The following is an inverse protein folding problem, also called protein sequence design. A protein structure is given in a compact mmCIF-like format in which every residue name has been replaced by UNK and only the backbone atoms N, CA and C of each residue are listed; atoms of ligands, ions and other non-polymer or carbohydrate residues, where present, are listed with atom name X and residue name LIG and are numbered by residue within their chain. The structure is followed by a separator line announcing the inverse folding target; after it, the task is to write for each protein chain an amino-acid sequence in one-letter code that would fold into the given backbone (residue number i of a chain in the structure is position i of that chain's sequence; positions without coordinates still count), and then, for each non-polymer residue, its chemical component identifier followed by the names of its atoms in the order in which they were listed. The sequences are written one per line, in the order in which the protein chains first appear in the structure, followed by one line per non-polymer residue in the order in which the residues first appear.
data_IF_215616912210
#
_entry.id   IF_215616912210
#
_cell.length_a   1.000
_cell.length_b   1.000
_cell.length_c   1.000
_cell.angle_alpha   90.00
_cell.angle_beta   90.00
_cell.angle_gamma   90.00
#
_symmetry.space_group_name_H-M   'P 1'
#
loop_
_entity.id
_entity.type
_entity.pdbx_description
1 polymer ?
#
# COMPACT_ATOMS: atom_id res chain seq x y z
N UNK A 1 -28.37 36.19 -48.53
CA UNK A 1 -28.60 35.29 -49.83
C UNK A 1 -27.86 34.05 -49.77
N UNK A 2 -28.28 32.95 -49.56
CA UNK A 2 -29.43 32.62 -49.15
C UNK A 2 -28.99 30.95 -49.06
N UNK A 3 -29.59 30.42 -47.61
CA UNK A 3 -28.81 28.92 -47.24
C UNK A 3 -29.95 27.65 -48.21
N UNK A 4 -29.26 27.09 -48.14
CA UNK A 4 -30.16 25.71 -47.94
C UNK A 4 -29.13 23.89 -48.11
N UNK A 5 -29.83 23.26 -47.09
CA UNK A 5 -29.76 21.65 -47.59
C UNK A 5 -29.01 21.00 -46.50
N UNK A 6 -29.44 20.85 -45.22
CA UNK A 6 -29.40 19.78 -44.64
C UNK A 6 -28.73 18.37 -44.62
N UNK A 7 -27.99 17.71 -43.82
CA UNK A 7 -27.55 16.51 -43.40
C UNK A 7 -27.77 15.95 -42.08
N UNK A 8 -28.59 15.01 -41.81
CA UNK A 8 -28.89 14.45 -40.76
C UNK A 8 -27.85 13.69 -40.63
N UNK A 9 -27.01 13.76 -39.14
CA UNK A 9 -26.50 12.82 -38.34
C UNK A 9 -27.10 12.89 -37.11
N UNK A 10 -27.56 11.35 -36.48
CA UNK A 10 -28.02 11.20 -35.20
C UNK A 10 -26.68 10.80 -34.33
N UNK A 11 -27.50 11.23 -33.62
CA UNK A 11 -27.16 11.40 -31.34
C UNK A 11 -27.71 9.73 -31.45
N UNK A 12 -26.07 9.27 -31.24
CA UNK A 12 -26.34 7.87 -30.60
C UNK A 12 -26.05 8.38 -29.13
N UNK A 13 -27.37 8.16 -28.24
CA UNK A 13 -27.27 7.76 -27.08
C UNK A 13 -26.80 6.69 -26.52
N UNK A 14 -25.66 6.77 -26.37
CA UNK A 14 -24.83 4.90 -25.52
C UNK A 14 -25.44 5.64 -24.27
N UNK A 15 -26.68 4.69 -24.03
CA UNK A 15 -27.11 4.63 -22.56
C UNK A 15 -26.45 3.07 -22.30
N UNK A 16 -25.40 3.45 -21.24
CA UNK A 16 -24.90 2.97 -20.34
C UNK A 16 -25.84 2.11 -18.96
N UNK A 17 -25.95 0.42 -19.81
CA UNK A 17 -27.04 -0.11 -18.81
C UNK A 17 -25.96 -0.54 -17.60
N UNK A 18 -26.18 -0.18 -16.54
CA UNK A 18 -25.42 -0.63 -15.11
C UNK A 18 -26.33 -1.55 -14.72
N UNK A 19 -26.25 -3.00 -15.08
CA UNK A 19 -26.43 -4.59 -14.48
C UNK A 19 -26.16 -4.35 -12.55
N UNK A 20 -26.79 -3.92 -12.16
CA UNK A 20 -26.62 -3.83 -10.90
C UNK A 20 -26.73 -5.58 -10.82
N UNK A 21 -25.60 -5.96 -9.78
CA UNK A 21 -25.83 -7.61 -9.44
C UNK A 21 -26.60 -7.12 -7.88
N UNK A 22 -27.83 -6.63 -7.92
CA UNK A 22 -28.16 -7.06 -6.48
C UNK A 22 -28.96 -8.51 -6.76
N UNK A 23 -28.28 -9.55 -6.28
CA UNK A 23 -29.11 -10.60 -5.86
C UNK A 23 -30.39 -10.61 -5.37
N UNK A 24 -31.08 -9.62 -5.35
CA UNK A 24 -32.04 -10.14 -4.93
C UNK A 24 -32.64 -11.63 -5.25
N UNK A 25 -33.06 -12.09 -4.21
CA UNK A 25 -34.18 -13.17 -4.59
C UNK A 25 -34.98 -12.75 -4.28
N UNK A 26 -35.49 -12.72 -6.09
CA UNK A 26 -36.65 -12.26 -6.33
C UNK A 26 -37.70 -13.40 -5.87
N UNK A 27 -38.82 -12.86 -4.38
CA UNK A 27 -39.72 -13.27 -4.34
C UNK A 27 -40.48 -14.15 -5.30
N UNK A 28 -40.59 -15.56 -5.49
CA UNK A 28 -41.41 -16.20 -6.81
C UNK A 28 -42.67 -16.31 -5.68
N UNK A 29 -43.79 -16.49 -6.42
CA UNK A 29 -45.00 -17.03 -6.15
C UNK A 29 -45.22 -18.32 -7.13
N UNK A 30 -45.57 -19.25 -6.06
CA UNK A 30 -46.27 -20.37 -6.83
C UNK A 30 -47.33 -20.91 -7.24
N UNK A 31 -48.14 -21.12 -8.28
CA UNK A 31 -49.32 -21.50 -9.05
C UNK A 31 -49.30 -22.77 -9.35
N UNK A 32 -50.52 -23.64 -9.06
CA UNK A 32 -50.52 -25.04 -9.71
C UNK A 32 -52.38 -25.03 -10.44
N UNK A 33 -52.41 -25.63 -11.42
CA UNK A 33 -53.64 -26.02 -11.50
C UNK A 33 -54.09 -27.74 -11.92
N UNK A 34 -55.18 -27.67 -11.16
CA UNK A 34 -55.03 -29.49 -11.11
C UNK A 34 -56.52 -29.18 -12.21
N UNK A 35 -56.60 -30.00 -13.10
CA UNK A 35 -58.13 -30.45 -14.64
C UNK A 35 -57.88 -31.92 -14.41
N UNK A 36 -59.29 -32.27 -14.08
CA UNK A 36 -59.61 -33.58 -13.50
C UNK A 36 -60.68 -33.72 -15.14
N UNK A 37 -60.29 -34.31 -16.36
CA UNK A 37 -61.07 -34.53 -17.14
C UNK A 37 -62.04 -35.70 -16.75
N UNK A 38 -63.07 -35.84 -16.18
CA UNK A 38 -64.17 -37.04 -16.23
C UNK A 38 -63.54 -38.06 -16.44
N UNK A 39 -62.52 -39.04 -14.96
CA UNK A 39 -62.80 -40.09 -15.05
C UNK A 39 -60.99 -39.83 -15.52
N UNK A 40 -60.25 -39.65 -15.85
CA UNK A 40 -58.65 -39.57 -16.14
C UNK A 40 -57.99 -39.28 -15.47
N UNK A 41 -56.57 -39.63 -15.48
CA UNK A 41 -55.69 -38.87 -14.55
C UNK A 41 -55.15 -37.67 -14.62
N UNK A 42 -55.28 -36.99 -13.30
CA UNK A 42 -55.08 -35.71 -12.78
C UNK A 42 -54.20 -35.00 -13.22
N UNK A 43 -54.18 -34.33 -14.41
CA UNK A 43 -52.84 -33.46 -14.89
C UNK A 43 -52.80 -31.97 -14.22
N UNK A 44 -51.26 -32.01 -13.45
CA UNK A 44 -50.78 -30.70 -12.23
C UNK A 44 -50.24 -29.78 -13.70
N UNK A 45 -50.54 -28.67 -13.83
CA UNK A 45 -49.65 -27.15 -13.95
C UNK A 45 -48.97 -26.61 -13.09
N UNK A 46 -47.66 -26.64 -12.89
CA UNK A 46 -46.78 -25.53 -11.96
C UNK A 46 -46.45 -24.41 -13.07
N UNK A 47 -46.57 -23.55 -12.78
CA UNK A 47 -46.11 -22.06 -12.78
C UNK A 47 -45.39 -21.29 -12.22
N UNK A 48 -43.98 -20.65 -12.28
CA UNK A 48 -43.60 -19.68 -11.04
C UNK A 48 -43.21 -18.19 -11.29
N UNK A 49 -44.37 -17.62 -11.06
CA UNK A 49 -44.56 -16.29 -11.46
C UNK A 49 -43.49 -15.18 -10.66
N UNK A 50 -42.68 -14.55 -11.17
CA UNK A 50 -41.42 -13.53 -10.15
C UNK A 50 -42.58 -12.52 -10.13
N UNK A 51 -41.86 -11.90 -8.06
CA UNK A 51 -42.80 -11.55 -7.88
C UNK A 51 -43.68 -11.36 -7.03
N UNK A 52 -44.86 -10.11 -7.17
CA UNK A 52 -45.85 -9.99 -6.48
C UNK A 52 -47.15 -10.34 -7.62
N UNK A 53 -46.60 -10.86 -8.67
CA UNK A 53 -48.14 -11.24 -10.12
C UNK A 53 -48.62 -12.36 -9.15
N UNK A 54 -49.83 -12.11 -9.66
CA UNK A 54 -50.96 -12.89 -9.27
C UNK A 54 -51.54 -13.77 -10.18
N UNK A 55 -51.74 -15.14 -9.16
CA UNK A 55 -52.03 -16.16 -10.19
C UNK A 55 -53.40 -16.23 -11.46
N UNK A 56 -52.41 -16.70 -12.78
CA UNK A 56 -53.71 -16.49 -13.67
C UNK A 56 -55.38 -17.42 -13.49
N UNK A 57 -55.64 -16.85 -13.94
CA UNK A 57 -56.90 -17.66 -13.96
C UNK A 57 -57.00 -18.97 -13.94
N UNK A 58 -57.73 -19.37 -12.79
CA UNK A 58 -57.85 -20.72 -12.91
C UNK A 58 -56.62 -21.45 -12.32
N UNK A 59 -55.61 -21.04 -11.63
CA UNK A 59 -54.66 -21.57 -10.83
C UNK A 59 -54.83 -21.01 -9.81
N UNK A 60 -54.33 -21.84 -8.45
CA UNK A 60 -54.64 -21.42 -7.27
C UNK A 60 -52.93 -20.93 -6.87
N UNK A 61 -52.86 -20.24 -5.94
CA UNK A 61 -51.77 -19.56 -5.40
C UNK A 61 -51.44 -20.32 -3.89
N UNK A 62 -50.18 -21.32 -4.27
CA UNK A 62 -50.41 -22.08 -2.96
C UNK A 62 -49.11 -21.71 -2.07
N UNK A 63 -48.21 -21.32 -2.51
CA UNK A 63 -47.01 -20.94 -1.58
C UNK A 63 -46.74 -19.38 -2.53
N UNK A 64 -46.69 -18.17 -1.56
CA UNK A 64 -45.93 -16.74 -1.95
C UNK A 64 -44.96 -16.69 -0.86
N UNK A 65 -43.81 -16.61 -1.57
CA UNK A 65 -42.70 -16.90 -0.62
C UNK A 65 -42.10 -15.53 -0.41
N UNK A 66 -42.87 -14.31 -0.83
CA UNK A 66 -42.36 -12.91 -0.26
C UNK A 66 -43.35 -12.56 1.05
N UNK A 67 -44.06 -13.66 1.79
CA UNK A 67 -44.77 -14.20 2.79
C UNK A 67 -43.71 -14.69 3.88
N UNK A 68 -42.80 -15.27 3.38
CA UNK A 68 -41.68 -16.28 3.51
C UNK A 68 -40.53 -15.37 4.37
N UNK A 69 -40.22 -14.34 3.41
CA UNK A 69 -39.10 -13.41 3.45
C UNK A 69 -39.41 -12.87 5.03
N UNK A 70 -38.81 -13.01 6.13
CA UNK A 70 -39.10 -11.98 7.43
C UNK A 70 -38.22 -11.06 7.18
N UNK A 71 -38.81 -9.86 8.43
CA UNK A 71 -37.73 -8.66 7.80
C UNK A 71 -36.50 -8.90 8.19
N UNK A 72 -35.72 -8.50 7.15
CA UNK A 72 -34.24 -8.43 7.24
C UNK A 72 -33.52 -8.07 9.05
N UNK A 73 -32.87 -9.64 9.14
CA UNK A 73 -32.30 -9.44 10.72
C UNK A 73 -31.57 -7.82 11.18
N UNK A 74 -31.54 -7.46 12.31
CA UNK A 74 -31.23 -6.33 12.14
C UNK A 74 -29.05 -6.93 12.06
N UNK A 75 -28.92 -5.72 10.92
CA UNK A 75 -27.25 -5.53 10.64
C UNK A 75 -26.89 -6.34 11.54
N UNK A 76 -26.00 -7.43 12.12
CA UNK A 76 -25.44 -7.95 13.06
C UNK A 76 -24.30 -6.49 13.40
N UNK A 77 -24.24 -6.75 14.90
CA UNK A 77 -23.22 -5.83 15.47
C UNK A 77 -21.80 -6.02 15.62
N UNK A 78 -21.57 -7.11 15.04
CA UNK A 78 -20.29 -7.92 14.94
C UNK A 78 -19.17 -7.35 13.77
N UNK A 79 -19.25 -7.33 12.56
CA UNK A 79 -18.88 -6.73 11.53
C UNK A 79 -17.81 -5.71 12.06
N UNK A 80 -18.44 -4.16 12.60
CA UNK A 80 -17.69 -3.11 13.00
C UNK A 80 -16.93 -3.07 13.66
N UNK A 81 -17.12 -3.97 15.09
CA UNK A 81 -16.00 -4.06 16.17
C UNK A 81 -14.61 -4.92 15.65
N UNK A 82 -15.05 -5.48 14.76
CA UNK A 82 -13.63 -6.21 13.91
C UNK A 82 -12.87 -5.61 12.87
N UNK A 83 -13.21 -4.32 12.61
CA UNK A 83 -12.40 -3.23 11.92
C UNK A 83 -12.02 -2.20 12.77
N UNK A 84 -12.55 -1.45 12.98
CA UNK A 84 -12.16 -0.92 14.00
C UNK A 84 -11.90 -0.64 15.38
N UNK A 85 -12.08 -1.87 15.57
CA UNK A 85 -11.97 -2.37 17.34
C UNK A 85 -13.65 -2.00 18.18
N UNK A 86 -12.74 -2.50 19.29
CA UNK A 86 -13.75 -2.78 20.61
C UNK A 86 -13.73 -1.45 21.43
N UNK A 87 -12.65 -1.36 21.26
CA UNK A 87 -12.35 0.11 22.45
C UNK A 87 -11.97 -0.57 24.09
N UNK A 88 -11.64 -1.58 24.02
CA UNK A 88 -10.86 -2.40 25.53
C UNK A 88 -10.18 -1.46 26.19
N UNK A 89 -9.08 -1.04 25.22
CA UNK A 89 -8.11 -0.49 25.64
C UNK A 89 -8.00 0.75 26.18
N UNK A 90 -9.71 1.32 26.34
CA UNK A 90 -9.88 2.94 26.84
C UNK A 90 -9.51 3.85 25.70
N UNK A 91 -9.08 5.18 26.50
CA UNK A 91 -8.45 6.13 25.60
C UNK A 91 -6.80 6.08 25.69
N UNK A 92 -6.30 6.57 24.99
CA UNK A 92 -4.60 6.71 24.41
C UNK A 92 -4.31 8.24 24.31
N UNK A 93 -3.73 8.63 25.34
CA UNK A 93 -3.29 10.29 25.13
C UNK A 93 -1.67 9.86 25.10
N UNK A 94 -0.49 10.49 24.20
CA UNK A 94 0.48 10.73 24.25
C UNK A 94 1.01 12.37 23.96
N UNK A 95 1.69 12.64 25.75
CA UNK A 95 1.71 13.67 26.16
C UNK A 95 3.36 13.82 25.92
N UNK A 96 4.11 12.89 25.86
CA UNK A 96 5.67 12.73 25.97
C UNK A 96 6.19 11.80 24.79
N UNK A 97 7.25 11.58 24.06
CA UNK A 97 8.12 10.90 23.36
C UNK A 97 7.90 9.55 23.81
N UNK A 98 7.99 8.35 23.20
CA UNK A 98 8.14 6.74 23.69
C UNK A 98 7.55 6.32 22.44
N UNK A 99 8.00 4.68 22.81
CA UNK A 99 7.78 3.79 21.71
C UNK A 99 6.32 3.41 21.99
N UNK A 100 5.03 3.09 21.16
CA UNK A 100 4.11 2.31 21.21
C UNK A 100 4.13 0.35 21.99
N UNK A 101 4.14 0.32 22.66
CA UNK A 101 3.91 -1.00 23.18
C UNK A 101 2.91 -1.44 23.92
N UNK A 102 1.76 -1.16 23.87
CA UNK A 102 0.63 -1.64 24.31
C UNK A 102 0.31 -2.95 23.54
N UNK A 103 -0.16 -3.68 24.38
CA UNK A 103 -0.64 -5.18 23.50
C UNK A 103 -1.95 -5.12 23.33
N UNK A 104 -2.77 -4.58 23.58
CA UNK A 104 -4.27 -4.27 23.25
C UNK A 104 -4.09 -2.86 21.96
N UNK A 105 -4.24 -2.46 20.66
CA UNK A 105 -4.32 -1.13 20.53
C UNK A 105 -5.74 -1.03 19.99
N UNK A 106 -6.86 -1.34 20.70
CA UNK A 106 -8.38 -0.80 20.02
C UNK A 106 -8.73 -0.13 20.85
N UNK A 107 -9.13 1.00 20.46
CA UNK A 107 -8.51 2.23 21.83
C UNK A 107 -10.17 2.80 21.49
N UNK A 108 -10.83 4.07 22.57
CA UNK A 108 -11.58 4.66 22.35
C UNK A 108 -11.33 5.88 21.39
N UNK A 109 -10.69 6.29 22.00
CA UNK A 109 -9.89 7.58 21.40
C UNK A 109 -8.47 7.37 21.58
N UNK A 110 -7.68 8.07 20.21
CA UNK A 110 -6.43 7.90 20.55
C UNK A 110 -5.67 9.55 19.88
N UNK A 111 -4.65 9.92 20.87
CA UNK A 111 -4.43 11.87 20.80
C UNK A 111 -2.84 11.79 20.78
N UNK A 112 -2.27 11.99 19.75
CA UNK A 112 -0.53 12.97 20.09
C UNK A 112 -0.45 14.23 20.27
N UNK A 113 -0.24 14.52 21.51
CA UNK A 113 -0.29 15.69 21.71
C UNK A 113 0.80 16.73 21.02
N UNK A 114 0.87 18.00 20.78
CA UNK A 114 2.16 18.66 20.11
C UNK A 114 3.30 18.53 20.99
N UNK A 115 4.28 18.56 20.30
CA UNK A 115 5.95 18.16 21.19
C UNK A 115 5.92 16.84 21.09
N UNK A 116 5.16 15.65 21.02
CA UNK A 116 5.25 14.39 21.71
C UNK A 116 5.96 13.28 20.02
N UNK A 117 6.56 12.64 20.40
CA UNK A 117 7.41 11.81 19.63
C UNK A 117 7.09 10.49 19.53
N UNK A 118 5.74 10.19 19.14
CA UNK A 118 5.64 8.41 19.00
C UNK A 118 6.23 7.74 18.31
N UNK A 119 7.14 6.89 18.66
CA UNK A 119 7.81 5.74 17.65
C UNK A 119 7.13 4.93 17.69
N UNK A 120 6.43 4.23 16.83
CA UNK A 120 5.70 2.86 16.22
C UNK A 120 6.80 1.93 15.38
N UNK A 121 6.45 0.46 16.28
CA UNK A 121 6.52 -0.24 15.77
C UNK A 121 6.05 -0.85 14.27
N UNK A 122 6.98 -1.31 12.66
CA UNK A 122 6.05 -1.11 12.11
C UNK A 122 5.81 -2.27 11.81
N UNK A 123 4.04 -2.46 11.04
CA UNK A 123 3.18 -3.34 10.62
C UNK A 123 1.90 -2.92 12.29
N UNK A 124 2.47 -1.85 12.77
CA UNK A 124 1.11 -1.30 13.53
C UNK A 124 -0.05 -1.21 12.85
N UNK A 125 -1.45 -1.70 13.74
CA UNK A 125 -2.80 -1.48 13.84
C UNK A 125 -2.85 -0.79 14.37
N UNK A 126 -3.72 0.35 14.92
CA UNK A 126 -4.33 1.33 15.51
C UNK A 126 -5.58 1.24 14.84
N UNK A 127 -6.08 1.03 16.12
CA UNK A 127 -8.00 0.81 15.75
C UNK A 127 -8.41 1.79 16.98
N UNK A 128 -9.50 2.60 16.24
CA UNK A 128 -10.61 3.12 17.23
C UNK A 128 -11.64 3.46 17.21
N UNK A 129 -12.84 3.56 18.17
CA UNK A 129 -14.38 3.23 18.09
C UNK A 129 -14.85 4.58 18.32
N UNK A 130 -14.28 5.64 18.51
CA UNK A 130 -13.99 7.73 18.55
C UNK A 130 -12.97 7.69 17.19
N UNK A 131 -12.41 8.73 17.86
CA UNK A 131 -11.51 9.88 17.01
C UNK A 131 -10.34 8.93 17.20
N UNK A 132 -9.33 9.34 15.49
CA UNK A 132 -7.81 9.87 16.19
C UNK A 132 -7.61 11.33 15.87
N UNK A 133 -5.92 11.84 16.32
CA UNK A 133 -5.83 13.16 16.65
C UNK A 133 -4.35 13.09 16.62
N UNK A 134 -3.91 13.27 15.32
CA UNK A 134 -2.34 13.69 15.52
C UNK A 134 -1.88 15.61 15.41
N UNK A 135 -1.51 15.51 16.70
CA UNK A 135 -0.88 17.12 16.59
C UNK A 135 0.91 16.97 16.92
N UNK A 136 1.19 15.80 17.28
CA UNK A 136 2.84 15.79 17.21
C UNK A 136 3.61 14.85 16.32
N UNK A 137 4.51 14.26 16.37
CA UNK A 137 5.08 13.37 15.71
C UNK A 137 5.29 12.12 15.83
N UNK A 138 4.56 11.10 14.24
CA UNK A 138 4.32 9.27 14.57
C UNK A 138 5.90 9.29 13.32
N UNK A 139 6.60 8.63 14.40
CA UNK A 139 8.07 7.92 13.20
C UNK A 139 7.57 6.51 13.81
N UNK A 140 6.85 5.91 12.58
CA UNK A 140 7.56 4.41 12.16
C UNK A 140 8.75 3.89 11.93
N UNK A 141 9.10 2.71 12.78
CA UNK A 141 9.98 2.15 12.45
C UNK A 141 10.68 1.81 11.21
N UNK A 142 11.39 1.18 10.90
CA UNK A 142 12.13 0.87 9.22
C UNK A 142 11.70 -1.03 9.03
N UNK A 143 11.13 -1.44 8.23
CA UNK A 143 10.25 -2.70 7.96
C UNK A 143 11.45 -3.78 7.71
N UNK A 144 11.65 -3.71 6.38
CA UNK A 144 12.64 -4.84 5.56
C UNK A 144 13.97 -4.23 5.95
N UNK A 145 15.19 -5.23 6.61
CA UNK A 145 16.29 -4.86 6.38
C UNK A 145 16.90 -5.07 4.82
N UNK A 146 17.88 -4.25 4.36
CA UNK A 146 18.95 -3.70 3.74
C UNK A 146 19.46 -5.07 3.27
N UNK A 147 20.28 -5.15 2.09
CA UNK A 147 21.25 -6.14 2.18
C UNK A 147 22.33 -5.88 2.70
N UNK A 148 22.93 -6.94 2.90
CA UNK A 148 24.68 -6.69 4.05
C UNK A 148 25.49 -7.53 3.47
N UNK A 149 26.80 -7.07 3.29
CA UNK A 149 27.93 -7.53 2.69
C UNK A 149 29.17 -7.92 4.01
N UNK A 150 29.79 -8.63 4.08
CA UNK A 150 30.91 -8.50 4.89
C UNK A 150 32.04 -9.55 4.90
N UNK A 151 33.28 -9.29 4.97
CA UNK A 151 34.38 -9.87 5.04
C UNK A 151 35.23 -10.66 3.50
N UNK A 152 34.89 -9.87 2.47
CA UNK A 152 35.57 -9.85 1.62
C UNK A 152 36.57 -9.46 1.69
N UNK A 153 37.94 -10.44 0.95
CA UNK A 153 39.28 -9.25 1.33
C UNK A 153 39.52 -9.94 -0.45
N UNK A 154 40.62 -8.89 -0.94
CA UNK A 154 41.23 -9.32 -2.46
C UNK A 154 42.16 -10.27 -2.47
N UNK A 155 42.25 -11.38 -1.28
CA UNK A 155 42.75 -12.56 -1.37
C UNK A 155 41.38 -13.40 -1.07
N UNK A 156 40.93 -13.38 -0.66
CA UNK A 156 39.77 -14.30 -1.13
C UNK A 156 38.16 -13.89 -1.00
N UNK A 157 37.56 -14.48 -2.06
CA UNK A 157 36.10 -14.14 -2.81
C UNK A 157 35.03 -14.70 -1.93
N UNK A 158 35.29 -15.04 -0.26
CA UNK A 158 34.51 -15.95 0.18
C UNK A 158 33.35 -14.65 1.20
N UNK A 159 32.51 -14.06 1.20
CA UNK A 159 31.91 -13.14 1.49
C UNK A 159 30.59 -13.62 2.02
N UNK A 160 30.14 -13.02 3.37
CA UNK A 160 28.83 -13.46 3.89
C UNK A 160 27.92 -12.15 3.40
N UNK A 161 27.00 -12.87 2.39
CA UNK A 161 26.14 -11.85 1.77
C UNK A 161 24.78 -12.22 2.44
N UNK A 162 24.49 -10.85 2.75
CA UNK A 162 22.39 -11.13 2.87
C UNK A 162 21.82 -10.47 1.92
N UNK A 163 21.27 -11.23 1.46
CA UNK A 163 20.28 -10.28 0.39
C UNK A 163 19.25 -9.54 0.75
N UNK A 164 19.23 -8.01 -0.06
CA UNK A 164 18.26 -7.01 0.59
C UNK A 164 16.92 -7.85 0.60
N UNK A 165 15.65 -7.28 1.86
CA UNK A 165 14.28 -7.87 1.80
C UNK A 165 13.16 -7.38 1.12
N UNK A 166 12.68 -8.51 0.43
CA UNK A 166 11.93 -7.35 -0.95
C UNK A 166 10.78 -6.42 -0.13
N UNK A 167 10.45 -6.41 0.96
CA UNK A 167 9.14 -5.73 1.76
C UNK A 167 7.96 -6.52 1.03
N UNK A 168 7.05 -5.54 0.53
CA UNK A 168 5.99 -5.67 -0.30
C UNK A 168 6.20 -5.63 -1.93
N UNK A 169 7.42 -5.52 -2.41
CA UNK A 169 7.38 -5.24 -3.42
C UNK A 169 7.44 -6.37 -4.34
N UNK A 170 7.68 -6.87 -5.88
CA UNK A 170 7.54 -7.25 -6.52
C UNK A 170 8.84 -8.24 -7.01
N UNK A 171 9.59 -7.69 -6.49
CA UNK A 171 11.38 -7.82 -6.31
C UNK A 171 12.24 -7.10 -5.88
N UNK A 172 13.18 -7.84 -4.57
CA UNK A 172 13.98 -7.35 -4.14
C UNK A 172 15.23 -6.46 -5.08
N UNK A 173 15.80 -5.59 -4.54
CA UNK A 173 17.05 -4.92 -4.56
C UNK A 173 18.50 -5.70 -4.59
N UNK A 174 19.14 -5.99 -5.76
CA UNK A 174 20.23 -6.84 -6.14
C UNK A 174 21.23 -6.28 -5.80
N UNK A 175 22.51 -6.45 -4.89
CA UNK A 175 23.65 -6.61 -4.57
C UNK A 175 24.71 -5.85 -6.00
N UNK A 176 25.25 -5.14 -5.81
CA UNK A 176 26.33 -5.31 -6.76
C UNK A 176 27.60 -6.46 -7.12
N UNK A 177 28.02 -6.46 -8.32
CA UNK A 177 28.98 -7.35 -8.78
C UNK A 177 30.37 -6.90 -8.02
N UNK A 178 30.89 -7.87 -6.79
CA UNK A 178 32.23 -7.54 -6.54
C UNK A 178 33.35 -8.54 -7.38
N UNK A 179 34.39 -7.57 -7.62
CA UNK A 179 35.80 -8.40 -7.83
C UNK A 179 36.64 -7.66 -7.96
N UNK A 180 37.97 -8.22 -8.73
CA UNK A 180 39.04 -7.24 -8.99
C UNK A 180 39.14 -6.17 -9.58
N UNK A 181 39.96 -4.84 -9.87
CA UNK A 181 40.35 -4.14 -11.18
C UNK A 181 40.81 -4.44 -12.34
N UNK A 182 40.44 -6.15 -12.49
CA UNK A 182 40.75 -6.08 -14.40
C UNK A 182 39.74 -6.15 -15.29
N UNK A 183 38.50 -5.96 -14.61
CA UNK A 183 37.04 -6.17 -15.40
C UNK A 183 36.27 -5.00 -14.67
N UNK A 184 35.43 -4.44 -15.68
CA UNK A 184 34.61 -3.61 -15.18
C UNK A 184 33.13 -4.18 -13.89
N UNK A 185 33.05 -3.49 -13.23
CA UNK A 185 31.28 -4.27 -12.00
C UNK A 185 30.50 -3.44 -12.34
N UNK A 186 29.65 -4.43 -12.37
CA UNK A 186 27.96 -3.73 -13.04
C UNK A 186 27.34 -3.36 -11.33
N UNK A 187 26.81 -2.74 -11.53
CA UNK A 187 25.97 -2.14 -10.13
C UNK A 187 24.74 -3.06 -9.91
N UNK A 188 24.30 -2.60 -8.98
CA UNK A 188 22.73 -3.70 -8.76
C UNK A 188 21.70 -3.10 -9.07
N UNK A 189 20.85 -4.19 -9.59
CA UNK A 189 19.29 -4.18 -10.02
C UNK A 189 18.59 -3.68 -9.06
N UNK A 190 17.84 -2.17 -9.37
CA UNK A 190 16.92 -1.88 -8.52
C UNK A 190 15.73 -2.91 -8.21
N UNK A 191 15.01 -2.61 -6.51
CA UNK A 191 14.15 -3.05 -6.80
C UNK A 191 12.70 -2.96 -7.66
N UNK A 192 11.68 -4.01 -7.57
CA UNK A 192 10.25 -3.35 -8.14
C UNK A 192 9.30 -3.11 -7.76
N UNK A 193 8.40 -1.87 -7.43
CA UNK A 193 7.39 -1.56 -6.94
C UNK A 193 6.55 -2.61 -7.11
N UNK A 194 5.20 -2.73 -6.40
CA UNK A 194 3.68 -2.88 -6.62
C UNK A 194 2.99 -1.96 -7.53
N UNK A 195 2.38 -2.41 -8.56
CA UNK A 195 1.13 -1.79 -9.21
C UNK A 195 0.51 -0.97 -8.54
N UNK A 196 -0.10 0.05 -8.86
CA UNK A 196 -1.04 0.83 -8.12
C UNK A 196 -2.28 0.32 -7.90
N UNK A 197 -2.98 -0.55 -8.14
CA UNK A 197 -4.34 -1.74 -8.31
C UNK A 197 -3.66 -2.81 -7.26
N UNK A 198 -2.37 -2.79 -7.20
CA UNK A 198 -1.95 -4.25 -5.90
C UNK A 198 -2.01 -2.77 -5.18
N UNK A 199 -1.35 -1.67 -4.73
CA UNK A 199 -1.37 -0.71 -3.77
C UNK A 199 -2.71 -0.48 -3.14
N UNK A 200 -3.44 -0.35 -3.79
CA UNK A 200 -5.23 -0.21 -3.09
C UNK A 200 -5.71 -1.15 -2.74
N UNK A 201 -5.51 -2.20 -3.23
CA UNK A 201 -5.78 -3.78 -2.33
C UNK A 201 -5.02 -3.81 -1.00
N UNK A 202 -4.23 -3.27 -0.37
CA UNK A 202 -3.70 -3.22 0.84
C UNK A 202 -4.69 -2.82 1.69
N UNK A 203 -4.68 -4.05 3.13
CA UNK A 203 -5.45 -3.60 4.06
C UNK A 203 -4.78 -3.68 4.74
N UNK A 204 -4.02 -4.92 5.26
CA UNK A 204 -3.21 -5.26 6.67
C UNK A 204 -1.57 -5.26 6.31
N UNK A 205 -0.93 -4.51 6.23
CA UNK A 205 0.62 -4.54 5.51
C UNK A 205 1.28 -5.30 7.03
N UNK A 206 1.89 -5.91 6.94
CA UNK A 206 3.16 -6.69 7.83
C UNK A 206 3.96 -6.05 8.17
N UNK A 207 4.87 -6.03 8.71
CA UNK A 207 6.19 -5.45 9.53
C UNK A 207 7.15 -4.92 8.53
N UNK A 208 6.97 -5.86 7.39
CA UNK A 208 8.22 -5.59 6.04
C UNK A 208 7.35 -4.71 5.49
N UNK A 209 7.64 -3.42 5.27
CA UNK A 209 6.41 -2.61 3.89
C UNK A 209 7.62 -2.61 2.84
N UNK A 210 8.12 -1.57 3.08
CA UNK A 210 9.45 -0.81 2.33
C UNK A 210 10.52 -1.64 1.54
N UNK A 211 10.86 -2.25 0.57
CA UNK A 211 11.94 -3.12 0.51
C UNK A 211 13.52 -2.50 0.87
N UNK A 212 14.06 -3.52 1.62
CA UNK A 212 15.78 -3.01 1.89
C UNK A 212 16.85 -2.49 0.76
N UNK A 213 17.29 -1.92 0.28
CA UNK A 213 18.44 -1.55 -0.38
C UNK A 213 19.62 -2.56 -0.94
N UNK A 214 20.17 -3.11 -1.70
CA UNK A 214 20.93 -3.95 -2.17
C UNK A 214 22.83 -3.02 -2.01
N UNK A 215 23.44 -3.77 -1.41
CA UNK A 215 24.43 -3.59 -0.69
C UNK A 215 25.59 -3.34 -2.58
N UNK A 216 26.83 -2.15 -1.57
CA UNK A 216 27.82 -1.78 -2.69
C UNK A 216 29.08 -2.46 -2.19
N UNK A 217 29.51 -2.07 -0.85
CA UNK A 217 30.70 -2.33 -0.35
C UNK A 217 31.03 -3.98 -0.51
N UNK A 218 32.48 -3.97 -0.62
CA UNK A 218 33.25 -4.88 -0.65
C UNK A 218 33.18 -5.82 1.28
N UNK A 219 33.66 -4.62 1.99
CA UNK A 219 34.32 -5.03 3.15
C UNK A 219 33.59 -5.31 4.07
N UNK A 220 32.37 -3.94 4.27
CA UNK A 220 31.41 -3.90 5.62
C UNK A 220 30.22 -3.18 5.31
N UNK A 221 29.13 -3.73 4.46
CA UNK A 221 28.40 -2.91 3.81
C UNK A 221 26.51 -3.22 4.90
N UNK A 222 26.00 -2.00 5.05
CA UNK A 222 24.53 -1.89 5.60
C UNK A 222 24.00 -0.95 4.84
N UNK A 223 23.07 -1.94 3.54
CA UNK A 223 22.29 -0.82 2.54
C UNK A 223 21.09 -0.22 3.45
N UNK A 224 20.38 0.51 3.24
CA UNK A 224 19.25 1.73 3.58
C UNK A 224 18.24 0.30 3.79
N UNK A 225 17.94 0.24 5.27
CA UNK A 225 16.35 -0.45 5.52
C UNK A 225 14.93 -0.08 4.94
N UNK A 226 14.05 -0.66 4.31
CA UNK A 226 12.73 -0.21 3.92
C UNK A 226 11.94 0.59 5.04
N UNK A 227 11.52 1.95 4.26
CA UNK A 227 10.40 2.13 5.98
C UNK A 227 9.29 1.20 5.81
N UNK A 228 9.03 1.18 7.45
CA UNK A 228 7.74 0.66 8.26
C UNK A 228 6.32 0.60 7.37
N UNK A 229 5.65 0.12 8.25
CA UNK A 229 3.97 0.20 7.92
C UNK A 229 3.10 0.24 9.18
N UNK A 230 2.40 1.58 8.99
CA UNK A 230 1.50 2.00 10.30
C UNK A 230 0.10 1.91 9.43
N UNK A 231 -1.27 0.97 10.16
CA UNK A 231 -2.47 1.17 9.75
C UNK A 231 -3.33 1.95 11.10
N UNK A 232 -3.99 3.05 10.44
CA UNK A 232 -5.00 3.66 11.52
C UNK A 232 -6.86 3.35 10.95
N UNK A 233 -7.19 2.86 11.70
CA UNK A 233 -8.72 2.67 11.79
C UNK A 233 -9.14 3.05 12.43
N UNK A 234 -10.58 3.82 11.79
CA UNK A 234 -11.26 4.81 13.16
C UNK A 234 -12.96 4.59 12.48
N UNK A 235 -13.54 4.56 13.55
CA UNK A 235 -15.19 4.92 13.26
C UNK A 235 -15.64 6.20 12.74
N UNK A 236 -14.70 6.26 13.98
CA UNK A 236 -15.07 8.15 14.07
C UNK A 236 -13.80 8.89 12.85
N UNK A 237 -13.65 10.08 13.24
CA UNK A 237 -12.77 11.16 12.44
C UNK A 237 -11.05 10.79 12.40
N UNK A 238 -10.63 10.73 11.55
CA UNK A 238 -9.06 10.75 11.75
C UNK A 238 -8.54 12.19 11.22
N UNK A 239 -7.82 12.93 12.51
CA UNK A 239 -7.24 14.67 12.13
C UNK A 239 -5.92 14.18 11.92
N UNK A 240 -4.74 15.03 11.22
CA UNK A 240 -3.34 15.04 11.18
C UNK A 240 -3.12 16.49 10.91
N UNK A 241 -2.30 16.59 11.88
CA UNK A 241 -2.05 18.62 12.35
C UNK A 241 -0.73 18.25 12.37
N UNK A 242 -0.27 17.56 12.59
CA UNK A 242 1.54 17.24 13.07
C UNK A 242 2.43 15.94 11.72
N UNK A 243 2.98 15.36 12.11
CA UNK A 243 3.95 14.82 11.19
C UNK A 243 3.61 13.39 11.77
N UNK A 244 3.23 12.26 10.08
CA UNK A 244 3.89 10.94 10.24
C UNK A 244 4.47 10.37 9.59
N UNK A 245 5.69 9.94 9.55
CA UNK A 245 6.84 9.01 8.80
C UNK A 245 6.95 7.76 8.46
N UNK A 246 6.76 6.73 7.39
CA UNK A 246 7.45 5.67 7.34
C UNK A 246 8.33 5.97 6.19
N UNK A 247 9.18 6.62 6.28
CA UNK A 247 10.35 7.03 5.13
C UNK A 247 11.13 5.61 4.71
N UNK A 248 11.70 5.39 4.04
CA UNK A 248 13.12 4.64 3.96
C UNK A 248 14.09 4.95 4.30
N UNK A 249 15.28 4.54 4.52
CA UNK A 249 16.32 4.85 5.32
C UNK A 249 17.61 5.05 4.60
N UNK A 250 18.22 5.80 5.00
CA UNK A 250 18.84 5.59 3.61
C UNK A 250 20.44 5.56 3.93
N UNK A 251 21.99 5.06 2.76
CA UNK A 251 22.63 4.41 2.85
C UNK A 251 23.81 5.32 3.05
N UNK A 252 24.63 5.84 4.39
CA UNK A 252 25.40 7.08 4.36
C UNK A 252 27.14 6.16 3.81
N UNK A 253 26.83 4.88 4.21
CA UNK A 253 27.89 4.61 4.01
C UNK A 253 28.17 3.74 3.12
N UNK A 254 27.63 2.37 2.21
CA UNK A 254 27.84 1.78 1.16
C UNK A 254 26.45 1.16 0.51
N UNK A 255 25.52 1.45 0.14
CA UNK A 255 24.28 1.04 -0.53
C UNK A 255 23.13 1.75 -1.37
N UNK A 256 22.33 0.92 -1.79
CA UNK A 256 21.50 1.67 -2.16
C UNK A 256 20.52 1.82 -0.61
N UNK A 257 19.29 3.22 -1.18
CA UNK A 257 18.03 3.86 -0.51
C UNK A 257 17.33 3.19 -0.36
N UNK A 258 16.38 2.28 0.79
CA UNK A 258 15.61 2.04 1.12
C UNK A 258 14.03 2.66 0.97
N UNK A 259 13.55 1.20 0.26
CA UNK A 259 11.89 1.86 -0.33
C UNK A 259 11.28 2.37 0.73
N UNK A 260 10.10 3.46 0.04
CA UNK A 260 9.09 3.56 0.92
C UNK A 260 8.10 3.08 1.68
N UNK A 261 8.07 3.25 3.03
CA UNK A 261 6.74 2.17 3.63
C UNK A 261 5.55 2.77 3.18
N UNK A 262 4.42 1.86 4.26
CA UNK A 262 2.92 2.12 3.78
C UNK A 262 2.30 2.51 5.24
N UNK A 263 1.30 4.05 4.30
CA UNK A 263 0.70 4.47 5.40
C UNK A 263 -0.57 4.34 5.13
N UNK A 264 -1.83 3.44 5.81
CA UNK A 264 -3.23 3.81 5.62
C UNK A 264 -3.93 4.55 6.32
N UNK A 265 -4.58 5.19 6.56
CA UNK A 265 -5.60 5.95 7.31
C UNK A 265 -6.88 5.76 6.98
N UNK A 266 -7.91 4.87 7.34
CA UNK A 266 -9.26 4.43 6.81
C UNK A 266 -10.01 5.01 8.46
N UNK A 267 -11.15 5.87 7.55
CA UNK A 267 -12.24 6.68 8.91
C UNK A 267 -13.67 5.89 7.88
N UNK A 268 -14.65 5.42 8.85
CA UNK A 268 -16.17 5.42 8.56
C UNK A 268 -16.37 6.85 8.47
N UNK A 269 -15.86 7.84 8.63
CA UNK A 269 -16.68 9.10 8.93
C UNK A 269 -15.96 10.42 7.98
N UNK A 270 -14.35 10.36 7.99
CA UNK A 270 -13.11 11.65 7.48
C UNK A 270 -12.04 11.26 7.95
N UNK A 271 -11.53 11.66 7.15
CA UNK A 271 -9.77 12.12 7.11
C UNK A 271 -9.47 13.45 6.62
N UNK A 272 -8.70 13.70 7.71
CA UNK A 272 -8.83 15.47 7.20
C UNK A 272 -6.76 15.25 7.86
N UNK A 273 -5.80 15.84 6.58
CA UNK A 273 -4.37 16.15 6.76
C UNK A 273 -4.78 17.57 6.27
N UNK A 274 -4.40 18.23 7.93
CA UNK A 274 -4.64 19.90 7.94
C UNK A 274 -3.73 20.68 6.90
N UNK A 275 -3.51 21.73 6.60
CA UNK A 275 -2.85 22.55 5.92
C UNK A 275 -1.24 22.34 6.85
N UNK A 276 -1.26 21.99 8.11
CA UNK A 276 0.07 22.05 8.84
C UNK A 276 0.78 20.45 9.05
N UNK A 277 0.03 19.68 8.43
CA UNK A 277 0.15 18.30 8.79
C UNK A 277 0.99 17.74 7.49
N UNK A 278 1.75 16.63 7.72
CA UNK A 278 2.49 16.22 6.96
C UNK A 278 2.53 14.35 6.96
N UNK A 279 2.38 13.49 5.96
CA UNK A 279 2.66 12.49 5.82
C UNK A 279 3.75 11.95 4.99
N UNK A 280 4.38 11.09 5.25
CA UNK A 280 5.76 10.94 4.20
C UNK A 280 5.96 9.05 4.22
N UNK A 281 5.87 8.69 2.99
CA UNK A 281 6.62 7.34 3.03
C UNK A 281 7.87 7.43 1.49
N UNK A 282 9.01 8.42 1.73
CA UNK A 282 9.35 8.66 0.57
C UNK A 282 10.76 7.67 0.75
N UNK A 283 11.25 7.40 -0.39
CA UNK A 283 12.54 6.57 -0.51
C UNK A 283 13.80 7.10 0.20
N UNK A 284 14.79 6.10 0.97
CA UNK A 284 15.97 6.95 1.38
C UNK A 284 16.62 7.25 -0.20
N UNK A 285 17.97 8.09 0.24
CA UNK A 285 18.99 8.19 -0.32
C UNK A 285 20.27 7.21 -0.72
N UNK A 286 20.64 6.96 -1.67
CA UNK A 286 21.63 6.24 -2.51
C UNK A 286 22.89 7.08 -1.82
N UNK A 287 24.21 5.45 -1.27
CA UNK A 287 25.05 5.85 -1.20
C UNK A 287 25.81 6.67 -2.15
N UNK A 288 27.08 7.64 -2.12
CA UNK A 288 27.71 8.44 -3.00
C UNK A 288 28.90 7.16 -3.65
N UNK A 289 29.97 7.40 -4.33
CA UNK A 289 30.88 6.68 -4.91
C UNK A 289 31.90 7.10 -4.22
N UNK A 290 33.07 6.31 -3.78
CA UNK A 290 34.17 6.09 -2.81
C UNK A 290 35.48 5.33 -3.83
N UNK A 291 36.08 4.84 -2.83
CA UNK A 291 37.69 4.11 -3.21
C UNK A 291 37.51 2.91 -3.98
N UNK A 292 36.22 2.35 -3.59
CA UNK A 292 36.29 1.39 -3.78
C UNK A 292 34.33 0.45 -4.50
N UNK A 293 33.98 1.53 -4.33
CA UNK A 293 32.57 1.29 -4.79
C UNK A 293 32.30 2.46 -5.25
N UNK A 294 30.89 2.12 -6.93
CA UNK A 294 30.46 3.12 -8.12
C UNK A 294 29.31 3.93 -7.04
N UNK A 295 28.74 4.91 -7.56
CA UNK A 295 27.36 5.36 -7.20
C UNK A 295 26.59 4.42 -7.19
N UNK A 296 25.17 4.37 -5.83
CA UNK A 296 24.54 3.59 -5.19
C UNK A 296 22.90 4.59 -5.92
N UNK A 297 22.00 3.56 -6.19
CA UNK A 297 20.74 3.88 -6.68
C UNK A 297 19.91 4.32 -5.21
N UNK A 298 18.98 4.88 -5.41
CA UNK A 298 18.02 6.18 -4.58
C UNK A 298 16.31 4.40 -4.45
N UNK A 299 16.06 4.96 -3.40
CA UNK A 299 15.09 4.03 -2.54
C UNK A 299 13.95 4.28 -3.75
N UNK A 300 12.88 3.33 -4.19
CA UNK A 300 11.40 3.67 -5.04
C UNK A 300 10.56 4.51 -3.20
N UNK A 301 9.66 5.29 -3.76
CA UNK A 301 8.30 6.01 -2.93
C UNK A 301 7.67 4.93 -2.20
N UNK A 302 6.82 5.02 -1.12
CA UNK A 302 6.21 4.62 -0.51
C UNK A 302 4.46 4.45 -1.24
N UNK A 303 3.69 3.71 -0.35
CA UNK A 303 2.12 4.08 -0.72
C UNK A 303 1.76 4.60 1.05
N UNK A 304 0.83 5.67 0.10
CA UNK A 304 -0.17 6.27 1.06
C UNK A 304 -1.77 5.99 0.53
N UNK A 305 -2.38 5.50 1.91
CA UNK A 305 -4.00 5.35 1.74
C UNK A 305 -4.46 6.17 2.15
N UNK A 306 -5.36 7.07 2.29
CA UNK A 306 -6.78 7.90 2.63
C UNK A 306 -8.08 7.29 2.34
N UNK A 307 -8.76 6.57 3.18
CA UNK A 307 -9.63 6.15 2.69
C UNK A 307 -11.23 6.65 3.79
N UNK A 308 -11.99 7.35 3.54
CA UNK A 308 -13.12 7.72 4.38
C UNK A 308 -14.49 8.43 3.08
N UNK A 309 -15.60 8.26 3.69
CA UNK A 309 -16.51 8.79 2.71
C UNK A 309 -16.25 10.35 2.50
N UNK A 310 -15.35 11.14 3.14
CA UNK A 310 -15.03 12.92 3.15
C UNK A 310 -13.44 12.65 3.42
N UNK A 311 -12.26 12.96 2.12
CA UNK A 311 -11.04 13.25 2.10
C UNK A 311 -10.82 14.97 2.39
N UNK A 312 -10.14 15.39 3.27
CA UNK A 312 -9.42 16.55 2.73
C UNK A 312 -8.21 16.55 3.44
N UNK A 313 -7.49 16.85 2.18
CA UNK A 313 -6.07 16.89 2.27
C UNK A 313 -5.37 17.92 1.79
N UNK A 314 -5.26 19.26 2.64
CA UNK A 314 -4.81 20.65 2.73
C UNK A 314 -3.49 20.47 2.86
N UNK A 315 -2.96 19.12 2.93
CA UNK A 315 -1.53 19.45 3.89
C UNK A 315 -0.65 18.69 2.73
N UNK A 316 0.47 18.45 3.55
CA UNK A 316 1.77 17.53 2.47
C UNK A 316 1.60 16.35 2.48
N UNK A 317 1.67 15.24 1.64
CA UNK A 317 1.53 14.00 1.36
C UNK A 317 2.40 13.54 0.27
N UNK A 318 3.67 12.78 0.94
CA UNK A 318 4.39 12.00 -0.17
C UNK A 318 5.05 10.56 -0.14
N UNK A 319 5.14 9.98 -1.35
CA UNK A 319 5.73 9.22 -1.46
C UNK A 319 6.69 9.48 -2.34
N UNK A 320 7.78 10.02 -2.44
CA UNK A 320 9.07 10.53 -3.32
C UNK A 320 10.01 9.34 -3.66
N UNK A 321 10.81 8.65 -4.69
CA UNK A 321 11.68 8.05 -4.50
C UNK A 321 12.65 9.22 -3.61
N UNK A 322 14.08 8.00 -3.55
CA UNK A 322 15.65 8.90 -2.75
C UNK A 322 15.95 9.06 -3.91
N UNK A 323 16.62 9.78 -3.88
CA UNK A 323 17.85 10.06 -5.25
C UNK A 323 19.25 9.78 -5.06
N UNK A 324 19.81 9.17 -5.74
CA UNK A 324 21.44 8.44 -6.34
C UNK A 324 22.17 8.93 -5.96
N UNK A 325 23.47 8.47 -5.43
CA UNK A 325 24.72 8.62 -5.10
C UNK A 325 25.21 9.32 -5.90
N UNK A 326 26.22 10.54 -5.70
CA UNK A 326 26.99 11.13 -6.67
C UNK A 326 27.95 10.10 -7.23
N UNK A 327 27.93 10.49 -8.56
CA UNK A 327 29.42 9.69 -9.01
C UNK A 327 30.97 10.45 -8.94
N UNK A 328 31.62 9.50 -8.57
CA UNK A 328 32.86 9.90 -8.02
C UNK A 328 33.72 10.27 -9.47
N UNK A 329 34.87 10.82 -9.35
CA UNK A 329 36.10 11.31 -10.50
C UNK A 329 36.12 10.16 -11.50
N UNK A 330 36.91 10.58 -12.87
CA UNK A 330 37.11 9.37 -13.29
C UNK A 330 38.68 8.77 -12.46
N UNK A 331 38.61 7.24 -12.27
CA UNK A 331 39.57 6.69 -11.62
C UNK A 331 39.38 7.14 -10.53
N UNK A 332 38.20 7.44 -9.49
CA UNK A 332 38.40 7.45 -8.19
C UNK A 332 38.15 6.62 -7.54
N UNK A 333 37.93 5.21 -8.51
CA UNK A 333 37.08 3.87 -7.29
C UNK A 333 38.71 2.86 -7.94
N UNK A 334 39.58 3.45 -7.17
CA UNK A 334 40.92 3.04 -7.13
C UNK A 334 41.21 1.43 -6.25
N UNK A 335 40.81 0.97 -5.49
CA UNK A 335 40.88 -0.27 -4.71
C UNK A 335 40.78 -1.70 -5.83
N UNK A 336 41.52 -1.99 -5.25
CA UNK A 336 42.24 -3.67 -5.89
C UNK A 336 41.13 -4.49 -6.21
N UNK A 337 40.20 -4.58 -4.57
CA UNK A 337 39.07 -4.79 -4.76
C UNK A 337 37.73 -3.81 -5.08
N UNK A 338 36.99 -4.38 -5.56
CA UNK A 338 35.99 -2.84 -5.84
C UNK A 338 34.22 -3.92 -6.51
N UNK A 339 33.45 -2.68 -6.29
CA UNK A 339 32.15 -2.98 -6.87
C UNK A 339 31.43 -2.15 -7.54
N UNK A 340 30.61 -2.21 -8.33
CA UNK A 340 29.53 -1.45 -8.90
C UNK A 340 28.55 -0.68 -7.14
N UNK A 341 27.79 0.60 -7.42
CA UNK A 341 26.91 0.95 -7.11
C UNK A 341 25.96 -0.37 -6.38
N UNK A 342 25.38 -0.13 -4.84
CA UNK A 342 24.39 -0.44 -4.81
C UNK A 342 23.00 -0.57 -5.25
N UNK A 343 21.81 -0.95 -5.43
CA UNK A 343 21.06 -0.46 -5.76
C UNK A 343 19.66 -0.15 -4.57
N UNK A 344 18.78 0.87 -5.71
CA UNK A 344 17.35 1.05 -4.07
C UNK A 344 16.77 -0.14 -4.01
N UNK A 345 16.17 -0.09 -2.38
CA UNK A 345 14.71 -0.48 -2.56
C UNK A 345 13.69 -0.48 -2.97
N UNK A 346 12.23 -1.23 -3.30
CA UNK A 346 11.38 -0.77 -3.57
C UNK A 346 10.13 -1.31 -2.78
N UNK A 347 8.79 -0.39 -2.87
CA UNK A 347 7.46 -0.32 -2.61
C UNK A 347 6.25 0.19 -3.40
N UNK A 348 5.76 1.30 -3.53
CA UNK A 348 4.78 1.43 -4.75
C UNK A 348 6.02 1.36 -5.41
N UNK A 349 6.48 2.55 -5.58
CA UNK A 349 8.00 2.95 -6.84
C UNK A 349 9.35 1.81 -6.39
N UNK A 350 9.37 2.36 -7.57
CA UNK A 350 10.89 1.04 -8.17
C UNK A 350 12.04 1.78 -7.39
N UNK A 351 12.74 0.76 -7.06
CA UNK A 351 14.20 1.36 -6.85
C UNK A 351 15.47 1.63 -7.61
N UNK A 352 16.44 2.38 -7.57
CA UNK A 352 17.30 2.76 -8.84
C UNK A 352 18.08 1.91 -9.22
N UNK A 353 18.74 1.59 -9.90
CA UNK A 353 19.83 1.01 -10.15
C UNK A 353 21.03 1.32 -9.87
N UNK A 354 22.24 0.45 -9.54
CA UNK A 354 23.08 1.03 -8.96
C UNK A 354 24.27 1.44 -10.00
N UNK A 355 25.30 2.29 -10.09
CA UNK A 355 25.71 2.54 -11.44
C UNK A 355 27.11 1.48 -11.18
N UNK A 356 27.87 1.28 -12.37
CA UNK A 356 28.74 0.52 -12.55
C UNK A 356 30.00 1.10 -12.69
N UNK A 357 31.18 0.08 -12.31
CA UNK A 357 32.41 0.73 -12.36
C UNK A 357 33.02 0.25 -13.01
N UNK A 358 34.31 0.81 -14.32
CA UNK A 358 34.71 0.36 -15.56
C UNK A 358 36.26 -0.18 -15.12
N UNK A 359 36.66 -1.03 -15.94
CA UNK A 359 38.11 -1.60 -15.52
C UNK A 359 38.60 -0.19 -14.91
N UNK A 360 38.74 1.34 -15.58
CA UNK A 360 39.99 2.20 -15.38
C UNK A 360 39.08 2.73 -13.74
N UNK A 361 38.63 2.15 -13.28
CA UNK A 361 37.79 2.57 -11.78
C UNK A 361 37.04 4.26 -11.93
N UNK A 362 36.67 4.50 -13.07
CA UNK A 362 35.56 5.18 -13.46
C UNK A 362 33.99 5.08 -12.96
N UNK A 363 33.52 5.32 -12.27
CA UNK A 363 32.23 5.17 -11.47
C UNK A 363 31.12 6.21 -12.47
N UNK A 364 30.10 5.11 -13.01
CA UNK A 364 29.01 6.21 -13.38
C UNK A 364 27.77 6.17 -12.46
N UNK A 365 27.02 6.68 -13.12
CA UNK A 365 25.43 7.59 -11.55
C UNK A 365 24.94 6.32 -11.64
N UNK A 366 24.81 5.85 -10.53
CA UNK A 366 23.31 5.78 -10.17
C UNK A 366 21.97 6.13 -10.79
N UNK A 367 21.16 5.24 -9.89
CA UNK A 367 19.55 6.00 -10.63
C UNK A 367 19.10 6.44 -9.43
N UNK A 368 18.07 7.57 -9.60
CA UNK A 368 16.87 7.59 -8.55
C UNK A 368 16.14 6.54 -8.39
N UNK A 369 15.40 6.69 -7.49
CA UNK A 369 14.39 5.84 -6.78
C UNK A 369 12.87 6.73 -7.72
N UNK A 370 11.96 5.76 -8.52
CA UNK A 370 10.85 6.22 -8.70
C UNK A 370 9.70 6.48 -7.51
N UNK A 371 9.06 7.57 -7.77
CA UNK A 371 8.22 8.21 -7.26
C UNK A 371 7.00 6.97 -6.66
N UNK A 372 6.68 6.66 -5.80
CA UNK A 372 5.65 5.86 -5.49
C UNK A 372 4.02 6.54 -5.07
N UNK A 373 2.57 6.00 -4.61
CA UNK A 373 1.86 6.34 -5.05
C UNK A 373 0.79 6.97 -3.27
N UNK A 374 0.41 8.07 -3.93
CA UNK A 374 -0.59 9.11 -2.93
C UNK A 374 -2.04 8.86 -3.61
N UNK A 375 -2.91 8.13 -2.54
CA UNK A 375 -3.99 7.42 -2.99
C UNK A 375 -5.31 7.77 -2.40
N UNK A 376 -6.02 8.27 -2.77
CA UNK A 376 -7.63 8.94 -2.04
C UNK A 376 -8.58 7.77 -2.62
N UNK A 377 -9.46 7.78 -1.68
CA UNK A 377 -10.80 6.71 -1.86
C UNK A 377 -11.63 7.54 -1.08
N UNK A 378 -12.59 8.10 -2.07
CA UNK A 378 -13.74 8.53 -1.26
C UNK A 378 -15.17 7.90 -1.17
N UNK A 379 -14.96 6.28 -0.02
CA UNK A 379 -15.80 5.56 0.24
C UNK A 379 -15.64 5.70 1.54
N UNK A 380 -17.00 4.59 1.77
CA UNK A 380 -16.67 4.02 3.06
C UNK A 380 -15.80 2.23 3.40
N UNK A 381 -14.73 2.75 4.17
CA UNK A 381 -13.87 1.85 4.14
C UNK A 381 -14.22 0.48 4.77
N UNK A 382 -15.77 0.15 5.32
CA UNK A 382 -16.61 -1.18 5.58
C UNK A 382 -16.19 -2.17 4.95
N UNK A 383 -16.58 -1.87 3.74
CA UNK A 383 -16.50 -2.86 2.80
C UNK A 383 -15.18 -3.25 2.04
N UNK A 384 -14.10 -2.45 2.48
CA UNK A 384 -12.90 -2.54 2.31
C UNK A 384 -11.94 -3.54 3.28
N UNK A 385 -12.25 -3.88 4.31
CA UNK A 385 -12.03 -4.34 5.22
C UNK A 385 -12.69 -5.37 6.08
#
# INVERSE_FOLDING_TARGET
MNPDKRLIFLLSTSALLLFGWASVADADTICIKARNPAGKRVNIFRRIMPGTAKCPRGFLEIINTSALIGPAGPVGAEGRSKIYGDGSAGNKTVTSGGTLADANMQYNDFAVHSGATLTVPSGTVIRCTGSFTNNGTIQVETGAAGGVRSGADASTIEEMSAGAHSGISTQAAAASELGNNTASRTGGRGGRGMTEVAARALRFVGPNAGGGGGCADPDNCEAGSGGGSLVILCDGPITNNGSISADGADSPLAGGGGGGGVLILASRTSVTNSSTGTISADGGDGAASDSDQGASGGGGGGVLHLIAPMVDNDGYATAVGGLAGAPGASGSVSDMLRAGGGSGGACGGNGGDGGAVNSAGTPAAGENGSTGYVIISEQDPTGTF
#
